data_IF_410214260182
#
_entry.id   IF_410214260182
#
_cell.length_a   1.000
_cell.length_b   1.000
_cell.length_c   1.000
_cell.angle_alpha   90.00
_cell.angle_beta   90.00
_cell.angle_gamma   90.00
#
_symmetry.space_group_name_H-M   'P 1'
#
loop_
_entity.id
_entity.type
_entity.pdbx_description
1 polymer ?
#
# COMPACT_ATOMS: atom_id res chain seq x y z
N UNK A 1 -41.99 -53.50 -11.92
CA UNK A 1 -40.55 -52.27 -12.00
C UNK A 1 -40.54 -51.72 -13.59
N UNK A 2 -41.14 -50.83 -13.44
CA UNK A 2 -41.11 -50.53 -15.03
C UNK A 2 -39.60 -49.64 -15.43
N UNK A 3 -38.98 -50.35 -16.28
CA UNK A 3 -37.44 -49.83 -16.43
C UNK A 3 -37.44 -48.48 -17.38
N UNK A 4 -37.59 -47.76 -16.97
CA UNK A 4 -37.68 -46.16 -18.18
C UNK A 4 -36.81 -46.07 -18.93
N UNK A 5 -37.06 -46.89 -20.31
CA UNK A 5 -35.38 -46.39 -21.33
C UNK A 5 -35.65 -44.89 -21.59
N UNK A 6 -34.54 -44.59 -21.34
CA UNK A 6 -34.45 -43.24 -21.44
C UNK A 6 -33.77 -43.05 -23.03
N UNK A 7 -34.77 -43.37 -24.26
CA UNK A 7 -34.19 -43.54 -25.83
C UNK A 7 -34.15 -41.71 -25.89
N UNK A 8 -32.89 -41.65 -26.05
CA UNK A 8 -32.60 -40.24 -26.70
C UNK A 8 -32.75 -40.16 -27.90
N UNK A 9 -33.92 -39.34 -28.22
CA UNK A 9 -34.32 -38.86 -29.48
C UNK A 9 -33.21 -38.52 -30.62
N UNK A 10 -32.83 -38.65 -31.45
CA UNK A 10 -31.77 -38.27 -32.22
C UNK A 10 -31.09 -37.00 -32.29
N UNK A 11 -32.79 -35.77 -32.23
CA UNK A 11 -32.59 -34.96 -32.38
C UNK A 11 -31.84 -34.32 -31.19
N UNK A 12 -32.41 -34.72 -30.08
CA UNK A 12 -31.89 -34.60 -28.65
C UNK A 12 -30.35 -35.43 -28.29
N UNK A 13 -30.13 -35.84 -28.89
CA UNK A 13 -28.26 -36.13 -29.36
C UNK A 13 -27.88 -35.05 -29.92
N UNK A 14 -28.35 -35.01 -31.23
CA UNK A 14 -27.41 -33.91 -31.80
C UNK A 14 -27.24 -32.53 -30.93
N UNK A 15 -28.65 -31.96 -30.44
CA UNK A 15 -28.66 -31.06 -29.44
C UNK A 15 -27.29 -31.26 -28.18
N UNK A 16 -27.60 -32.08 -27.49
CA UNK A 16 -26.42 -32.56 -26.60
C UNK A 16 -24.87 -32.63 -27.13
N UNK A 17 -24.78 -33.33 -28.45
CA UNK A 17 -23.22 -33.43 -28.72
C UNK A 17 -22.69 -31.89 -29.38
N UNK A 18 -23.97 -31.27 -29.99
CA UNK A 18 -23.67 -29.49 -30.70
C UNK A 18 -23.40 -28.72 -29.09
N UNK A 19 -24.37 -29.10 -28.59
CA UNK A 19 -23.89 -27.72 -26.78
C UNK A 19 -22.60 -28.07 -26.39
N UNK A 20 -22.19 -29.50 -26.42
CA UNK A 20 -21.24 -30.13 -25.45
C UNK A 20 -20.20 -29.23 -25.95
N UNK A 21 -19.73 -29.72 -27.06
CA UNK A 21 -18.72 -29.10 -28.06
C UNK A 21 -18.33 -27.73 -28.06
N UNK A 22 -19.82 -27.26 -28.33
CA UNK A 22 -19.56 -25.72 -28.25
C UNK A 22 -19.51 -25.03 -26.87
N UNK A 23 -20.23 -25.31 -26.26
CA UNK A 23 -19.42 -25.29 -24.45
C UNK A 23 -18.16 -25.45 -24.10
N UNK A 24 -17.52 -26.42 -24.86
CA UNK A 24 -16.35 -26.26 -24.67
C UNK A 24 -15.51 -25.57 -25.25
N UNK A 25 -15.83 -25.41 -26.23
CA UNK A 25 -14.74 -23.96 -27.22
C UNK A 25 -15.27 -23.42 -26.53
N UNK A 26 -16.54 -22.49 -26.36
CA UNK A 26 -16.61 -21.46 -26.00
C UNK A 26 -15.51 -21.41 -24.30
N UNK A 27 -15.49 -22.46 -23.06
CA UNK A 27 -15.27 -22.09 -21.90
C UNK A 27 -13.73 -22.26 -22.15
N UNK A 28 -13.07 -22.58 -23.41
CA UNK A 28 -11.46 -22.48 -23.81
C UNK A 28 -11.15 -21.21 -24.30
N UNK A 29 -12.16 -20.45 -25.01
CA UNK A 29 -11.83 -18.48 -25.50
C UNK A 29 -12.28 -18.15 -24.10
N UNK A 30 -13.02 -18.26 -23.47
CA UNK A 30 -13.57 -17.31 -22.56
C UNK A 30 -12.52 -17.76 -20.85
N UNK A 31 -12.00 -18.91 -20.75
CA UNK A 31 -11.10 -18.76 -19.82
C UNK A 31 -10.00 -18.28 -19.31
N UNK A 32 -9.06 -17.85 -20.72
CA UNK A 32 -7.89 -16.78 -20.39
C UNK A 32 -8.46 -15.40 -20.34
N UNK A 33 -9.76 -15.38 -20.85
CA UNK A 33 -10.18 -13.84 -20.82
C UNK A 33 -10.84 -13.29 -19.04
N UNK A 34 -11.63 -14.65 -18.81
CA UNK A 34 -11.93 -14.72 -17.15
C UNK A 34 -10.88 -14.34 -16.35
N UNK A 35 -9.34 -15.31 -16.74
CA UNK A 35 -8.45 -15.31 -15.83
C UNK A 35 -7.58 -13.93 -16.08
N UNK A 36 -7.39 -13.43 -16.87
CA UNK A 36 -6.95 -12.02 -17.25
C UNK A 36 -7.78 -10.93 -16.31
N UNK A 37 -9.35 -10.73 -15.67
CA UNK A 37 -10.06 -9.87 -15.67
C UNK A 37 -9.74 -10.53 -13.88
N UNK A 38 -9.34 -11.63 -13.73
CA UNK A 38 -9.38 -11.72 -12.40
C UNK A 38 -8.15 -11.97 -11.43
N UNK A 39 -7.14 -12.38 -12.17
CA UNK A 39 -5.85 -12.39 -11.78
C UNK A 39 -5.39 -11.50 -11.15
N UNK A 40 -5.33 -9.77 -11.14
CA UNK A 40 -4.86 -8.93 -10.75
C UNK A 40 -5.71 -8.86 -8.81
N UNK A 41 -6.85 -9.62 -8.94
CA UNK A 41 -7.56 -9.77 -7.81
C UNK A 41 -7.00 -10.20 -6.78
N UNK A 42 -6.46 -11.80 -7.86
CA UNK A 42 -6.03 -13.15 -7.34
C UNK A 42 -4.45 -13.21 -6.48
N UNK A 43 -3.69 -11.98 -7.13
CA UNK A 43 -2.57 -12.12 -7.10
C UNK A 43 -2.63 -11.00 -5.89
N UNK A 44 -2.68 -11.59 -4.15
CA UNK A 44 -2.87 -10.61 -3.44
C UNK A 44 -1.61 -9.42 -3.26
N UNK A 45 -1.95 -8.17 -2.63
CA UNK A 45 -0.93 -7.27 -2.21
C UNK A 45 0.65 -7.87 -1.84
N UNK A 46 1.39 -8.13 -2.85
CA UNK A 46 2.34 -9.17 -2.53
C UNK A 46 3.47 -7.83 -1.35
N UNK A 47 3.32 -8.01 -0.25
CA UNK A 47 3.53 -7.48 1.26
C UNK A 47 4.92 -6.15 0.89
N UNK A 48 4.17 -5.70 0.81
CA UNK A 48 5.30 -4.64 1.18
C UNK A 48 6.82 -4.71 1.09
N UNK A 49 7.52 -4.71 -0.02
CA UNK A 49 8.80 -4.85 -0.66
C UNK A 49 9.91 -3.71 -0.27
N UNK A 50 10.46 -4.42 1.26
CA UNK A 50 10.92 -3.63 1.91
C UNK A 50 11.85 -2.95 0.96
N UNK A 51 12.24 -1.24 0.94
CA UNK A 51 13.10 -0.59 0.01
C UNK A 51 13.86 -0.08 0.92
N UNK A 52 15.41 -0.40 0.42
CA UNK A 52 16.72 0.23 1.35
C UNK A 52 15.96 1.94 1.11
N UNK A 53 16.71 2.65 1.96
CA UNK A 53 16.38 4.21 1.63
C UNK A 53 17.83 4.90 2.06
N UNK A 54 18.32 4.41 3.28
CA UNK A 54 20.08 5.21 3.51
C UNK A 54 20.20 4.54 4.32
N UNK A 55 21.66 4.28 4.33
CA UNK A 55 22.32 3.94 5.57
C UNK A 55 22.24 4.53 7.10
N UNK A 56 22.47 3.25 7.69
CA UNK A 56 22.74 4.10 9.31
C UNK A 56 23.40 4.62 10.27
N UNK A 57 24.15 4.88 9.66
CA UNK A 57 25.33 5.66 9.87
C UNK A 57 24.98 7.59 9.86
N UNK A 58 24.68 7.85 8.40
CA UNK A 58 23.64 8.97 8.03
C UNK A 58 22.70 9.29 8.90
N UNK A 59 22.18 8.86 9.36
CA UNK A 59 20.88 9.00 9.90
C UNK A 59 21.25 9.72 11.46
N UNK A 60 20.77 11.14 11.47
CA UNK A 60 20.83 12.25 12.36
C UNK A 60 20.09 12.30 14.05
N UNK A 61 20.26 13.34 14.64
CA UNK A 61 18.92 13.27 15.82
C UNK A 61 17.66 14.31 15.16
N UNK A 62 17.90 14.53 13.72
CA UNK A 62 16.62 15.70 13.10
C UNK A 62 15.90 15.16 12.07
N UNK A 63 15.18 14.89 12.02
CA UNK A 63 13.96 14.73 11.17
C UNK A 63 14.67 15.30 9.23
N UNK A 64 15.21 13.83 8.99
CA UNK A 64 15.53 14.19 7.55
C UNK A 64 14.78 13.83 6.68
N UNK A 65 14.26 14.61 5.68
CA UNK A 65 13.04 14.35 4.48
C UNK A 65 14.38 13.21 3.58
N UNK A 66 14.02 12.20 3.18
CA UNK A 66 14.47 11.67 1.76
C UNK A 66 13.13 10.71 1.15
N UNK A 67 13.50 10.96 -0.18
CA UNK A 67 12.82 10.67 -1.00
C UNK A 67 13.24 9.30 -1.44
N UNK A 68 12.27 8.08 -0.82
CA UNK A 68 12.70 6.81 -1.84
C UNK A 68 11.53 6.22 -2.64
N UNK A 69 12.19 5.61 -3.67
CA UNK A 69 11.25 4.89 -4.82
C UNK A 69 10.79 3.67 -4.58
N UNK A 70 9.24 3.46 -4.20
CA UNK A 70 8.48 2.30 -4.47
C UNK A 70 7.81 1.44 -5.49
N UNK A 71 8.07 0.46 -5.76
CA UNK A 71 7.48 -0.09 -7.04
C UNK A 71 5.77 -0.83 -6.79
N UNK A 72 5.12 0.31 -7.06
CA UNK A 72 3.70 -0.25 -6.89
C UNK A 72 2.90 -1.04 -8.06
N UNK A 73 2.22 -2.07 -7.62
CA UNK A 73 1.93 -2.73 -8.86
C UNK A 73 0.39 -2.58 -8.69
N UNK A 74 -0.28 -1.69 -10.00
CA UNK A 74 -1.72 -1.46 -9.73
C UNK A 74 -2.29 -1.96 -11.16
N UNK A 75 -2.97 -3.07 -10.96
CA UNK A 75 -3.56 -3.98 -12.62
C UNK A 75 -2.65 -4.80 -12.24
N UNK A 76 -2.25 -4.86 -13.80
CA UNK A 76 -1.42 -5.54 -14.90
C UNK A 76 0.00 -4.44 -14.95
N UNK A 77 -0.46 -2.60 -14.38
CA UNK A 77 0.72 -2.25 -14.69
C UNK A 77 1.92 -1.94 -13.32
N UNK A 78 3.02 -1.85 -13.37
CA UNK A 78 4.25 -1.58 -12.27
C UNK A 78 4.59 0.09 -12.58
N UNK A 79 4.49 0.83 -11.83
CA UNK A 79 5.07 2.03 -11.58
C UNK A 79 6.25 2.33 -10.42
N UNK A 80 6.63 3.16 -10.32
CA UNK A 80 7.40 3.83 -9.59
C UNK A 80 7.37 5.08 -8.71
N UNK A 81 6.67 4.53 -8.07
CA UNK A 81 6.23 6.00 -7.25
C UNK A 81 7.26 6.61 -6.14
N UNK A 82 7.85 7.68 -6.17
CA UNK A 82 7.97 8.52 -5.52
C UNK A 82 7.74 8.56 -3.92
N UNK A 83 7.73 7.99 -2.81
CA UNK A 83 7.69 8.52 -1.68
C UNK A 83 8.58 9.40 -0.70
N UNK A 84 8.10 10.19 0.28
CA UNK A 84 9.01 10.73 0.98
C UNK A 84 8.61 10.48 2.46
N UNK A 85 9.59 10.24 3.21
CA UNK A 85 10.06 9.47 4.80
C UNK A 85 10.95 11.08 5.36
N UNK A 86 10.27 11.09 6.44
CA UNK A 86 11.25 11.65 7.60
C UNK A 86 11.79 10.65 8.31
N UNK A 87 12.88 10.16 8.75
CA UNK A 87 13.63 9.46 9.04
C UNK A 87 14.45 10.35 10.25
N UNK A 88 14.92 9.93 11.60
CA UNK A 88 15.63 10.40 12.35
C UNK A 88 15.76 9.45 13.62
N UNK A 89 16.89 9.70 14.43
CA UNK A 89 17.21 8.64 15.52
C UNK A 89 16.13 9.25 17.06
N UNK A 90 15.91 8.41 17.65
CA UNK A 90 14.53 8.83 19.18
C UNK A 90 16.07 8.95 19.76
N UNK A 91 16.11 9.50 20.93
CA UNK A 91 17.08 9.84 22.34
C UNK A 91 17.42 8.27 22.98
N UNK A 92 16.81 7.44 22.25
CA UNK A 92 17.07 6.12 23.00
C UNK A 92 18.04 5.09 22.03
N UNK A 93 17.84 5.70 20.76
CA UNK A 93 19.02 5.07 19.81
C UNK A 93 17.83 4.33 18.73
N UNK A 94 16.53 4.24 19.03
CA UNK A 94 15.76 3.70 17.86
C UNK A 94 15.69 4.99 16.92
N UNK A 95 15.43 4.28 15.49
CA UNK A 95 15.61 4.66 14.47
C UNK A 95 13.57 5.07 14.18
N UNK A 96 13.01 6.27 13.84
CA UNK A 96 11.65 6.31 13.36
C UNK A 96 11.85 7.04 12.16
N UNK A 97 11.12 6.59 11.43
CA UNK A 97 10.48 6.73 10.19
C UNK A 97 9.17 7.18 9.39
N UNK A 98 8.56 8.26 9.97
CA UNK A 98 7.69 9.05 9.80
C UNK A 98 6.81 9.41 8.19
N UNK A 99 5.81 8.87 8.39
CA UNK A 99 5.03 9.14 7.11
C UNK A 99 4.96 10.90 6.99
N UNK A 100 5.33 11.78 6.22
CA UNK A 100 4.72 13.00 5.66
C UNK A 100 3.78 13.54 5.56
N UNK A 101 2.36 12.35 5.31
CA UNK A 101 1.00 12.60 4.75
C UNK A 101 0.33 13.10 6.04
N UNK A 102 -0.72 14.22 5.93
CA UNK A 102 -1.44 14.89 7.11
C UNK A 102 -2.36 13.69 7.36
N UNK A 103 -2.91 13.37 8.72
CA UNK A 103 -3.78 12.36 8.98
C UNK A 103 -4.91 12.98 8.49
N UNK A 104 -5.39 14.55 8.25
CA UNK A 104 -5.97 15.18 8.32
C UNK A 104 -7.00 14.78 6.81
N UNK A 105 -6.33 15.74 5.58
CA UNK A 105 -6.34 15.52 4.22
C UNK A 105 -5.73 14.95 3.32
N UNK A 106 -4.44 14.76 3.70
CA UNK A 106 -3.20 13.85 3.07
C UNK A 106 -2.38 15.08 2.57
N UNK A 107 -2.21 15.81 2.71
CA UNK A 107 -1.51 16.97 2.96
C UNK A 107 -0.31 16.75 3.06
N UNK A 108 1.33 17.29 2.77
CA UNK A 108 2.36 16.76 2.81
C UNK A 108 2.90 17.70 3.96
N UNK A 109 3.42 17.50 5.35
CA UNK A 109 3.66 18.02 6.45
C UNK A 109 5.12 18.33 6.24
N UNK A 110 5.66 19.31 6.65
CA UNK A 110 6.85 19.96 6.75
C UNK A 110 7.70 20.12 7.90
N UNK A 111 9.10 19.83 8.23
CA UNK A 111 9.74 19.73 9.40
C UNK A 111 10.02 21.38 9.84
N UNK A 112 10.05 21.82 10.51
CA UNK A 112 10.53 23.52 10.94
C UNK A 112 9.90 24.47 9.67
N UNK A 113 9.15 24.47 9.38
CA UNK A 113 8.57 25.47 9.02
C UNK A 113 7.56 26.53 9.18
N UNK A 114 7.15 26.30 9.97
CA UNK A 114 6.34 27.29 10.84
C UNK A 114 7.25 28.50 12.21
N UNK A 115 7.86 28.99 12.03
CA UNK A 115 8.93 30.17 12.85
C UNK A 115 8.06 30.36 13.99
N UNK A 116 6.71 30.57 13.93
CA UNK A 116 6.00 30.64 15.88
C UNK A 116 6.01 29.23 16.45
N UNK A 117 6.69 27.97 16.16
CA UNK A 117 6.25 26.35 16.39
C UNK A 117 7.55 26.10 16.16
N UNK A 118 8.81 26.35 16.35
CA UNK A 118 10.01 25.39 16.24
C UNK A 118 9.92 23.98 16.84
N UNK A 119 10.48 23.21 16.12
CA UNK A 119 10.56 21.31 16.93
C UNK A 119 9.70 20.82 16.07
N UNK A 120 8.03 21.53 15.56
CA UNK A 120 6.70 20.71 14.68
C UNK A 120 6.84 20.51 13.51
N UNK A 121 6.36 19.37 13.40
CA UNK A 121 5.99 19.16 12.04
C UNK A 121 4.30 20.31 11.47
N UNK A 122 4.46 21.12 10.91
CA UNK A 122 3.37 21.80 10.45
C UNK A 122 3.06 22.03 8.71
N UNK A 123 2.07 21.61 8.92
CA UNK A 123 0.88 21.25 7.63
C UNK A 123 0.62 22.33 7.01
N UNK A 124 0.54 23.05 6.04
CA UNK A 124 0.79 24.15 5.51
C UNK A 124 -0.68 24.55 5.10
N UNK A 125 -1.92 23.72 4.11
CA UNK A 125 -2.80 23.47 3.82
C UNK A 125 -4.03 24.17 5.10
N UNK A 126 -3.91 23.98 6.05
CA UNK A 126 -5.19 24.35 7.32
C UNK A 126 -4.17 24.26 8.96
N UNK A 127 -2.79 24.45 8.80
CA UNK A 127 -2.48 24.53 10.35
C UNK A 127 -2.23 23.08 11.47
N UNK A 128 -1.85 22.47 10.35
CA UNK A 128 -2.12 21.19 11.26
C UNK A 128 -0.74 21.24 12.09
N UNK A 129 -0.53 20.32 13.00
CA UNK A 129 0.69 20.56 14.18
C UNK A 129 0.82 19.01 14.37
N UNK A 130 1.90 18.66 14.48
CA UNK A 130 2.61 17.38 15.39
C UNK A 130 3.65 17.40 15.98
N UNK A 131 3.98 16.99 16.91
CA UNK A 131 5.37 17.09 17.56
C UNK A 131 6.63 16.37 16.96
N UNK A 132 7.66 16.12 17.18
CA UNK A 132 8.72 15.29 16.32
C UNK A 132 8.71 14.13 16.29
N UNK A 133 8.04 13.54 17.51
CA UNK A 133 7.87 11.99 17.41
C UNK A 133 6.63 11.56 16.10
N UNK A 134 5.95 12.21 15.51
CA UNK A 134 4.63 12.55 14.69
C UNK A 134 3.57 12.49 15.37
N UNK A 135 3.49 12.73 16.98
CA UNK A 135 1.91 12.80 17.38
C UNK A 135 1.12 14.16 17.31
N UNK A 136 -0.08 14.01 17.41
CA UNK A 136 -0.82 15.16 16.85
C UNK A 136 -0.99 16.28 18.25
N UNK A 137 -0.85 17.96 17.81
CA UNK A 137 -0.98 18.46 18.56
C UNK A 137 -2.52 18.96 19.00
N UNK A 138 -3.31 18.25 20.31
CA UNK A 138 -4.91 19.11 20.54
C UNK A 138 -5.21 20.60 20.35
N UNK A 139 -6.01 20.58 19.67
CA UNK A 139 -6.52 21.90 19.28
C UNK A 139 -5.85 22.10 17.89
N UNK A 140 -5.40 21.61 16.86
CA UNK A 140 -5.42 21.43 15.44
C UNK A 140 -6.13 20.53 14.81
N UNK A 141 -6.60 20.51 13.23
CA UNK A 141 -7.28 19.97 12.46
C UNK A 141 -6.96 18.36 12.54
N UNK A 142 -5.24 17.67 12.72
CA UNK A 142 -5.25 16.12 12.61
C UNK A 142 -6.04 15.98 13.87
N UNK A 143 -6.76 14.65 13.32
CA UNK A 143 -7.20 13.61 14.32
C UNK A 143 -6.85 12.40 14.33
N UNK A 144 -5.15 12.53 13.89
CA UNK A 144 -4.60 11.13 14.41
C UNK A 144 -2.83 11.58 14.30
N UNK A 145 -2.12 10.78 14.96
CA UNK A 145 -0.71 11.15 14.75
C UNK A 145 -0.19 10.71 13.23
N UNK A 146 0.67 11.19 13.14
CA UNK A 146 1.59 10.44 11.47
C UNK A 146 2.00 9.03 11.86
N UNK A 147 1.72 8.98 10.49
CA UNK A 147 1.93 6.97 10.33
C UNK A 147 3.52 6.78 10.66
N UNK A 148 4.14 5.44 10.65
CA UNK A 148 4.88 5.19 10.97
C UNK A 148 5.22 3.93 10.01
N UNK A 149 6.30 4.54 9.06
CA UNK A 149 7.25 3.18 7.94
C UNK A 149 7.71 1.91 8.83
N UNK A 150 7.06 0.81 8.79
CA UNK A 150 8.01 -0.24 8.90
C UNK A 150 9.65 -0.42 8.94
N UNK A 151 9.95 -0.33 9.95
CA UNK A 151 11.77 -0.09 9.59
C UNK A 151 12.63 -1.52 10.02
N UNK A 152 13.00 -1.91 9.01
CA UNK A 152 13.91 -2.96 8.93
C UNK A 152 15.55 -2.37 8.88
N UNK A 153 16.57 -2.79 9.72
CA UNK A 153 18.21 -2.95 9.56
C UNK A 153 18.52 -3.75 8.81
N UNK A 154 19.33 -3.81 7.93
CA UNK A 154 20.14 -5.01 7.47
C UNK A 154 21.73 -4.89 6.83
N UNK A 155 22.40 -5.48 7.01
CA UNK A 155 23.70 -4.92 6.67
C UNK A 155 24.44 -3.61 6.50
N UNK A 156 23.48 -2.68 7.55
CA UNK A 156 24.13 -1.22 7.64
C UNK A 156 23.41 -0.32 7.05
N UNK A 157 22.19 -1.02 6.18
CA UNK A 157 21.36 -0.12 5.10
C UNK A 157 19.63 -0.08 6.09
N UNK A 158 19.23 0.94 6.09
CA UNK A 158 17.82 0.99 6.46
C UNK A 158 16.80 0.62 5.84
N UNK A 159 16.05 -0.28 6.08
CA UNK A 159 14.78 -0.58 4.80
C UNK A 159 13.44 -0.10 5.31
N UNK A 160 12.97 0.56 4.61
CA UNK A 160 11.28 0.93 5.07
C UNK A 160 10.50 0.27 4.06
N UNK A 161 9.17 -0.22 5.38
CA UNK A 161 8.10 -0.91 4.08
C UNK A 161 6.65 -0.56 4.25
N UNK A 162 5.76 -0.72 4.15
CA UNK A 162 4.39 -0.06 4.64
C UNK A 162 4.18 0.60 5.82
N UNK A 163 3.01 1.78 5.27
CA UNK A 163 2.92 2.79 6.84
C UNK A 163 2.20 2.26 7.55
N UNK A 164 2.34 2.25 8.78
CA UNK A 164 1.29 1.50 9.78
C UNK A 164 0.73 2.67 10.30
N UNK A 165 -0.52 2.87 10.20
CA UNK A 165 -1.05 4.43 10.41
C UNK A 165 -1.65 3.71 12.23
N UNK A 166 -1.28 5.06 13.07
CA UNK A 166 -1.02 4.83 14.59
C UNK A 166 -2.63 5.56 15.04
N UNK A 167 -3.51 4.19 15.60
CA UNK A 167 -4.50 4.97 16.04
C UNK A 167 -4.73 6.45 16.29
N UNK A 168 -5.39 7.03 16.17
CA UNK A 168 -6.06 8.44 16.85
C UNK A 168 -6.80 8.28 18.12
N UNK A 169 -6.86 9.17 18.66
CA UNK A 169 -7.58 9.45 20.28
C UNK A 169 -8.75 10.20 19.39
#
# INVERSE_FOLDING_TARGET
MSKKEHDVSRRQFLNYTLMGVGGFMAAGIMSPLVRFAVDPLLKGKEGAKMVPVMDVKDITNEPQNKKFTVKKVDGWHKFDEQQIAYIFKKKNGDILALSPICTHLGCTVAWNDDPSHPNQFHCPCHGGRYTKTGINIPGTPPPAPLGVYKTQVKDGKLYLGEVISRGGS
#
